data_IF_181881183402
#
_entry.id   IF_181881183402
#
_cell.length_a   1.000
_cell.length_b   1.000
_cell.length_c   1.000
_cell.angle_alpha   90.00
_cell.angle_beta   90.00
_cell.angle_gamma   90.00
#
_symmetry.space_group_name_H-M   'P 1'
#
loop_
_entity.id
_entity.type
_entity.pdbx_description
1 polymer ?
#
# COMPACT_ATOMS: atom_id res chain seq x y z
N UNK A 1 -8.05 21.67 -15.20
CA UNK A 1 -7.67 20.64 -15.42
C UNK A 1 -8.97 20.12 -15.08
N UNK A 2 -9.46 18.91 -16.14
CA UNK A 2 -10.69 18.53 -15.56
C UNK A 2 -10.18 17.32 -14.27
N UNK A 3 -11.28 17.86 -13.27
CA UNK A 3 -10.86 17.06 -11.89
C UNK A 3 -11.83 15.44 -12.06
N UNK A 4 -10.24 14.96 -11.86
CA UNK A 4 -11.24 13.45 -11.84
C UNK A 4 -12.62 13.03 -10.73
N UNK A 5 -13.15 12.03 -11.34
CA UNK A 5 -14.33 12.23 -10.90
C UNK A 5 -13.98 11.13 -9.05
N UNK A 6 -14.70 11.93 -7.81
CA UNK A 6 -14.36 11.16 -6.69
C UNK A 6 -14.04 9.64 -6.43
N UNK A 7 -14.76 9.35 -7.44
CA UNK A 7 -15.07 7.44 -6.51
C UNK A 7 -14.04 7.27 -7.48
N UNK A 8 -13.20 7.40 -8.16
CA UNK A 8 -11.77 7.06 -9.23
C UNK A 8 -10.14 7.91 -8.09
N UNK A 9 -10.96 8.66 -7.30
CA UNK A 9 -9.63 9.39 -6.74
C UNK A 9 -9.18 8.43 -5.51
N UNK A 10 -10.18 7.97 -4.72
CA UNK A 10 -9.15 6.58 -3.43
C UNK A 10 -8.64 5.70 -4.41
N UNK A 11 -9.00 4.85 -5.21
CA UNK A 11 -8.22 3.88 -5.22
C UNK A 11 -6.85 4.03 -6.60
N UNK A 12 -7.19 5.28 -7.00
CA UNK A 12 -5.92 5.67 -7.67
C UNK A 12 -4.90 6.24 -6.52
N UNK A 13 -5.50 7.23 -5.71
CA UNK A 13 -4.32 7.57 -4.52
C UNK A 13 -3.64 6.21 -4.09
N UNK A 14 -4.81 5.35 -3.62
CA UNK A 14 -4.44 3.91 -3.05
C UNK A 14 -2.83 3.37 -3.70
N UNK A 15 -3.66 3.44 -5.23
CA UNK A 15 -2.53 2.43 -5.83
C UNK A 15 -1.09 3.34 -6.09
N UNK A 16 -0.79 4.72 -5.71
CA UNK A 16 0.09 5.45 -6.29
C UNK A 16 1.15 5.28 -4.68
N UNK A 17 0.02 5.39 -3.59
CA UNK A 17 0.76 5.92 -2.63
C UNK A 17 0.96 4.33 -1.52
N UNK A 18 0.54 3.30 -1.82
CA UNK A 18 0.59 1.92 -1.00
C UNK A 18 2.38 1.67 -1.62
N UNK A 19 2.14 1.32 -2.89
CA UNK A 19 3.39 0.48 -3.48
C UNK A 19 4.42 1.53 -3.31
N UNK A 20 4.77 3.09 -3.38
CA UNK A 20 5.68 3.85 -3.10
C UNK A 20 6.04 3.08 -1.27
N UNK A 21 5.01 3.11 -0.19
CA UNK A 21 5.49 3.34 0.70
C UNK A 21 6.19 1.95 0.82
N UNK A 22 5.64 1.09 0.28
CA UNK A 22 6.14 -0.63 0.70
C UNK A 22 7.41 -0.69 0.57
N UNK A 23 7.57 -0.11 -1.07
CA UNK A 23 9.22 -0.03 -1.49
C UNK A 23 10.03 0.49 -1.37
N UNK A 24 9.39 2.00 -1.00
CA UNK A 24 10.62 2.71 -0.46
C UNK A 24 11.00 2.26 1.02
N UNK A 25 10.07 1.93 1.96
CA UNK A 25 10.54 1.73 3.45
C UNK A 25 11.51 0.41 3.45
N UNK A 26 11.23 -0.72 2.51
CA UNK A 26 11.86 -1.65 2.31
C UNK A 26 13.51 -1.46 1.70
N UNK A 27 13.52 -0.34 1.04
CA UNK A 27 14.44 0.29 0.46
C UNK A 27 15.47 1.02 1.22
N UNK A 28 14.97 1.46 2.28
CA UNK A 28 15.42 2.50 3.74
C UNK A 28 16.18 1.24 3.85
N UNK A 29 15.09 -0.24 4.67
CA UNK A 29 15.85 -0.85 5.62
C UNK A 29 16.80 -1.59 4.52
N UNK A 30 16.93 -1.86 3.64
CA UNK A 30 18.11 -2.75 2.95
C UNK A 30 18.94 -2.37 2.49
N UNK A 31 19.13 -1.25 2.46
CA UNK A 31 20.41 -0.04 3.06
C UNK A 31 20.90 0.04 3.18
N UNK A 32 20.09 0.42 4.85
CA UNK A 32 20.56 0.49 6.14
C UNK A 32 21.40 -0.43 6.64
N UNK A 33 20.79 -1.95 6.43
CA UNK A 33 21.23 -3.11 7.35
C UNK A 33 22.49 -3.80 6.07
N UNK A 34 22.39 -3.17 5.20
CA UNK A 34 23.65 -3.68 4.06
C UNK A 34 25.08 -3.54 4.43
N UNK A 35 25.91 -4.82 5.16
CA UNK A 35 27.21 -5.21 5.16
C UNK A 35 27.87 -4.41 4.09
N UNK A 36 29.11 -3.56 4.52
CA UNK A 36 30.27 -3.00 3.98
C UNK A 36 30.69 -4.25 2.37
N UNK A 37 29.96 -3.64 1.33
CA UNK A 37 31.05 -4.55 -0.05
C UNK A 37 29.24 -5.41 -0.42
N UNK A 38 28.14 -5.29 0.18
CA UNK A 38 26.89 -6.33 0.21
C UNK A 38 26.41 -5.57 -1.33
N UNK A 39 25.27 -6.56 -2.16
CA UNK A 39 24.70 -5.90 -3.34
C UNK A 39 23.44 -5.93 -2.84
N UNK A 40 23.23 -4.29 -3.03
CA UNK A 40 22.08 -3.45 -2.69
C UNK A 40 20.77 -4.47 -2.97
N UNK A 41 20.67 -4.43 -4.47
CA UNK A 41 19.51 -4.86 -5.48
C UNK A 41 19.48 -6.47 -4.75
N UNK A 42 19.93 -6.91 -4.85
CA UNK A 42 19.98 -8.70 -3.68
C UNK A 42 19.55 -8.39 -2.75
N UNK A 43 19.20 -7.65 -1.65
CA UNK A 43 19.00 -7.60 -0.27
C UNK A 43 17.77 -6.96 -0.40
N UNK A 44 17.39 -5.97 -0.93
CA UNK A 44 16.29 -5.44 -1.61
C UNK A 44 15.28 -5.93 -2.05
N UNK A 45 15.81 -7.17 -3.57
CA UNK A 45 15.04 -7.57 -3.86
C UNK A 45 14.16 -8.89 -2.75
N UNK A 46 14.96 -9.33 -2.23
CA UNK A 46 14.70 -10.41 -1.29
C UNK A 46 13.79 -9.85 -0.16
N UNK A 47 14.02 -8.75 0.56
CA UNK A 47 13.10 -7.47 1.15
C UNK A 47 11.82 -7.57 0.71
N UNK A 48 11.74 -7.49 -0.39
CA UNK A 48 10.44 -6.81 -1.08
C UNK A 48 9.80 -8.65 -1.42
N UNK A 49 10.25 -9.70 -1.44
CA UNK A 49 10.21 -10.81 -1.52
C UNK A 49 9.39 -11.38 -0.51
N UNK A 50 9.92 -11.27 0.70
CA UNK A 50 9.13 -11.36 2.54
C UNK A 50 8.40 -10.86 2.63
N UNK A 51 8.29 -9.34 1.60
CA UNK A 51 7.00 -8.74 2.89
C UNK A 51 5.86 -8.36 1.97
N UNK A 52 5.50 -8.80 0.19
CA UNK A 52 5.20 -8.69 -0.55
C UNK A 52 3.83 -9.55 -0.43
N UNK A 53 3.88 -10.80 0.03
CA UNK A 53 2.54 -11.77 -0.04
C UNK A 53 2.28 -11.43 1.58
N UNK A 54 2.34 -10.93 2.49
CA UNK A 54 1.81 -10.84 3.40
C UNK A 54 0.72 -9.45 3.15
N UNK A 55 1.62 -8.67 3.13
CA UNK A 55 1.06 -7.03 2.47
C UNK A 55 0.18 -7.17 1.72
N UNK A 56 -0.11 -8.18 0.17
CA UNK A 56 -1.53 -8.27 -0.57
C UNK A 56 -2.54 -9.25 0.72
N UNK A 57 -2.21 -9.91 1.25
CA UNK A 57 -3.01 -11.02 2.07
C UNK A 57 -3.86 -9.59 3.13
N UNK A 58 -2.67 -8.90 3.72
CA UNK A 58 -3.18 -7.86 4.94
C UNK A 58 -4.41 -6.93 3.90
N UNK A 59 -4.00 -6.50 2.91
CA UNK A 59 -4.81 -5.74 1.89
C UNK A 59 -5.56 -6.46 1.54
N UNK A 60 -5.90 -7.39 0.82
CA UNK A 60 -7.52 -8.23 0.89
C UNK A 60 -8.42 -8.33 2.01
N UNK A 61 -8.03 -8.53 3.36
CA UNK A 61 -8.53 -7.94 4.34
C UNK A 61 -8.99 -6.73 5.12
N UNK A 62 -8.48 -6.02 4.84
CA UNK A 62 -8.66 -4.34 5.28
C UNK A 62 -9.33 -3.65 3.72
N UNK A 63 -9.12 -3.74 2.56
CA UNK A 63 -9.93 -3.02 1.94
C UNK A 63 -11.14 -3.32 1.69
N UNK A 64 -11.83 -4.76 1.77
CA UNK A 64 -13.21 -4.88 2.14
C UNK A 64 -13.78 -4.18 3.83
N UNK A 65 -13.18 -4.59 4.93
CA UNK A 65 -13.06 -4.02 5.99
C UNK A 65 -13.54 -2.96 6.27
N UNK A 66 -12.61 -1.81 5.58
CA UNK A 66 -12.52 -0.72 5.16
C UNK A 66 -13.65 -0.36 4.52
N UNK A 67 -14.05 -0.71 3.53
CA UNK A 67 -15.10 -0.08 2.89
C UNK A 67 -15.97 -0.68 3.70
N UNK A 68 -16.71 -1.45 4.47
CA UNK A 68 -17.80 -1.74 4.88
C UNK A 68 -17.87 -1.11 6.22
N UNK A 69 -16.35 -0.76 6.94
CA UNK A 69 -16.36 0.03 8.10
C UNK A 69 -17.76 1.61 7.66
N UNK A 70 -16.93 1.75 6.71
CA UNK A 70 -17.11 3.42 5.69
C UNK A 70 -18.31 3.47 5.67
N UNK A 71 -18.80 2.29 4.66
CA UNK A 71 -20.29 2.42 4.76
C UNK A 71 -21.14 2.38 4.91
N UNK A 72 -21.27 1.25 6.30
CA UNK A 72 -22.21 1.30 7.41
C UNK A 72 -22.06 1.73 8.90
N UNK A 73 -20.62 2.62 9.38
CA UNK A 73 -20.95 3.03 10.54
C UNK A 73 -20.34 4.73 10.08
N UNK A 74 -19.39 5.11 9.03
CA UNK A 74 -19.20 6.49 9.52
C UNK A 74 -20.02 7.11 8.28
N UNK A 75 -20.79 6.52 7.28
CA UNK A 75 -21.40 7.20 6.32
C UNK A 75 -23.06 6.59 6.58
N UNK A 76 -23.70 7.65 7.05
CA UNK A 76 -24.75 7.54 7.30
C UNK A 76 -25.29 7.46 5.58
N UNK A 77 -26.97 6.10 5.26
CA UNK A 77 -27.51 6.04 4.13
C UNK A 77 -28.00 7.01 3.85
N UNK A 78 -27.67 7.21 2.19
CA UNK A 78 -27.70 8.29 1.58
C UNK A 78 -29.45 8.12 1.47
N UNK A 79 -29.72 9.12 1.83
CA UNK A 79 -31.64 9.49 1.98
C UNK A 79 -31.73 9.04 0.55
N UNK A 80 -32.65 8.05 0.29
CA UNK A 80 -33.24 7.42 -0.95
C UNK A 80 -34.04 8.55 -0.99
#
# INVERSE_FOLDING_TARGET
>A
MKKFDRKFQYPLIASMVLPTMLIGMSGIMAFRNLPNGGEFFSAWGTAIVQVVPSALLLLAVVAPAVRLFVTKVLLKPEQA
#
